data_IF_941307630220
#
_entry.id   IF_941307630220
#
_cell.length_a   1.000
_cell.length_b   1.000
_cell.length_c   1.000
_cell.angle_alpha   90.00
_cell.angle_beta   90.00
_cell.angle_gamma   90.00
#
_symmetry.space_group_name_H-M   'P 1'
#
loop_
_entity.id
_entity.type
_entity.pdbx_description
1 polymer ?
#
# COMPACT_ATOMS: atom_id res chain seq x y z
N UNK A 1 11.98 15.88 3.81
CA UNK A 1 11.55 14.74 2.50
C UNK A 1 13.32 14.66 1.93
N UNK A 2 12.96 13.20 1.51
CA UNK A 2 14.24 13.11 1.31
C UNK A 2 14.66 13.18 -0.82
N UNK A 3 15.29 13.38 -1.18
CA UNK A 3 15.59 13.13 -2.63
C UNK A 3 15.93 11.46 -2.84
N UNK A 4 14.62 11.59 -4.25
CA UNK A 4 14.66 9.76 -4.45
C UNK A 4 16.27 9.79 -5.38
N UNK A 5 16.94 8.61 -5.30
CA UNK A 5 17.98 7.87 -6.03
C UNK A 5 17.86 6.26 -5.86
N UNK A 6 18.85 6.04 -6.83
CA UNK A 6 18.86 4.82 -6.97
C UNK A 6 18.85 4.09 -5.75
N UNK A 7 19.57 4.24 -4.67
CA UNK A 7 19.96 3.43 -3.51
C UNK A 7 18.90 3.77 -2.88
N UNK A 8 18.12 4.70 -2.83
CA UNK A 8 16.79 4.98 -1.64
C UNK A 8 15.73 4.72 -2.34
N UNK A 9 16.14 4.75 -3.93
CA UNK A 9 13.97 4.12 -3.80
C UNK A 9 13.13 3.10 -3.40
N UNK A 10 12.14 3.26 -3.24
CA UNK A 10 11.01 2.13 -3.27
C UNK A 10 10.10 1.66 -4.30
N UNK A 11 9.86 0.30 -4.40
CA UNK A 11 8.60 0.03 -5.78
C UNK A 11 7.42 0.12 -5.11
N UNK A 12 6.67 0.86 -4.86
CA UNK A 12 5.15 1.43 -4.39
C UNK A 12 4.38 1.64 -5.43
N UNK A 13 3.04 1.17 -4.65
CA UNK A 13 1.86 0.90 -5.28
C UNK A 13 1.39 2.75 -5.60
N UNK A 14 0.93 3.11 -7.17
CA UNK A 14 0.42 4.83 -7.60
C UNK A 14 -0.57 5.08 -6.35
N UNK A 15 -1.57 3.87 -6.37
CA UNK A 15 -2.80 3.21 -5.17
C UNK A 15 -2.08 2.36 -4.66
N UNK A 16 -3.05 2.57 -3.30
CA UNK A 16 -3.00 1.97 -2.76
C UNK A 16 -3.63 0.06 -2.99
N UNK A 17 -2.06 -1.00 -2.94
CA UNK A 17 -2.54 -2.37 -3.49
C UNK A 17 -3.91 -2.98 -2.48
N UNK A 18 -4.08 -2.04 -1.31
CA UNK A 18 -5.44 -2.41 -0.56
C UNK A 18 -6.79 -2.47 -0.81
N UNK A 19 -7.12 -1.34 -1.53
CA UNK A 19 -7.89 -0.73 -3.01
C UNK A 19 -7.77 -1.37 -4.03
N UNK A 20 -7.06 -2.19 -4.56
CA UNK A 20 -6.96 -2.52 -5.59
C UNK A 20 -5.86 -2.16 -6.48
N UNK A 21 -5.48 -0.78 -6.20
CA UNK A 21 -4.05 -0.42 -6.98
C UNK A 21 -3.01 -1.14 -7.55
N UNK A 22 -2.51 -1.25 -9.14
CA UNK A 22 -1.74 -1.74 -9.87
C UNK A 22 -0.60 -1.44 -10.28
N UNK A 23 -0.68 0.24 -10.32
CA UNK A 23 0.60 0.80 -11.21
C UNK A 23 1.54 0.85 -10.45
N UNK A 24 2.47 0.18 -10.47
CA UNK A 24 3.64 0.62 -9.47
C UNK A 24 5.08 1.68 -10.16
N UNK A 25 5.44 2.72 -9.35
CA UNK A 25 6.33 3.80 -9.32
C UNK A 25 7.66 3.29 -8.55
N UNK A 26 9.00 3.64 -9.07
CA UNK A 26 9.54 3.82 -7.58
C UNK A 26 10.08 4.73 -7.80
N UNK A 27 9.48 6.07 -8.50
CA UNK A 27 10.16 7.09 -7.99
C UNK A 27 9.04 8.36 -7.07
N UNK A 28 8.61 7.34 -6.64
CA UNK A 28 7.47 7.90 -4.88
C UNK A 28 7.57 8.24 -4.31
N UNK A 29 7.83 7.19 -3.48
CA UNK A 29 8.82 7.53 -2.06
C UNK A 29 10.23 6.76 -1.75
N UNK A 30 11.02 7.15 -1.00
CA UNK A 30 12.03 6.81 -0.34
C UNK A 30 11.64 5.63 0.56
N UNK A 31 12.96 4.53 0.75
CA UNK A 31 12.50 2.96 1.89
C UNK A 31 12.04 3.65 3.08
N UNK A 32 12.52 4.35 3.39
CA UNK A 32 12.41 4.91 4.65
C UNK A 32 11.14 5.97 5.19
N UNK A 33 10.83 6.43 4.00
CA UNK A 33 9.48 7.31 4.09
C UNK A 33 8.40 6.36 3.61
N UNK A 34 8.77 4.79 2.71
CA UNK A 34 8.02 3.82 2.62
C UNK A 34 7.38 3.32 3.64
N UNK A 35 8.48 2.90 4.97
CA UNK A 35 8.16 2.35 6.00
C UNK A 35 7.48 3.35 6.99
N UNK A 36 7.83 4.39 7.09
CA UNK A 36 6.84 5.15 7.94
C UNK A 36 5.20 5.36 7.70
N UNK A 37 5.14 5.47 6.13
CA UNK A 37 3.87 5.90 5.72
C UNK A 37 3.13 4.88 5.71
N UNK A 38 4.22 3.43 5.74
CA UNK A 38 3.47 1.83 6.02
C UNK A 38 2.98 1.47 7.16
N UNK A 39 3.61 2.29 8.43
CA UNK A 39 2.92 1.80 9.55
C UNK A 39 2.69 3.19 10.15
N UNK A 40 2.28 3.97 9.33
CA UNK A 40 1.20 5.39 9.76
C UNK A 40 -0.10 5.63 8.74
N UNK A 41 0.13 6.46 7.66
CA UNK A 41 -1.35 6.60 7.31
C UNK A 41 -2.04 5.75 6.87
N UNK A 42 -1.03 5.01 6.08
CA UNK A 42 -1.56 3.96 4.69
C UNK A 42 -1.97 2.84 5.53
N UNK A 43 -1.52 2.19 6.81
CA UNK A 43 -2.18 1.51 7.75
C UNK A 43 -3.79 1.91 8.26
N UNK A 44 -3.65 3.04 8.69
CA UNK A 44 -5.17 3.45 8.88
C UNK A 44 -6.09 3.59 7.80
N UNK A 45 -5.43 4.37 6.16
CA UNK A 45 -6.29 4.07 5.17
C UNK A 45 -7.02 2.76 4.83
N UNK A 46 -5.62 2.44 5.18
CA UNK A 46 -6.48 0.71 4.54
C UNK A 46 -7.34 0.20 5.48
N UNK A 47 -7.20 0.54 6.76
CA UNK A 47 -8.17 -0.25 8.09
C UNK A 47 -9.72 0.31 7.88
N UNK A 48 -9.36 2.10 7.56
CA UNK A 48 -10.65 2.57 7.45
C UNK A 48 -11.52 2.13 5.98
N UNK A 49 -10.79 1.30 4.86
CA UNK A 49 -11.25 1.26 3.66
C UNK A 49 -11.63 -0.23 3.49
N UNK A 50 -10.89 -1.15 4.61
CA UNK A 50 -11.16 -2.91 4.54
C UNK A 50 -12.79 -3.38 4.46
N UNK A 51 -13.97 -2.54 5.34
CA UNK A 51 -15.10 -3.20 4.82
C UNK A 51 -15.41 -3.06 3.53
N UNK A 52 -15.33 -1.42 2.66
CA UNK A 52 -15.23 -1.39 1.11
C UNK A 52 -14.82 -2.52 0.96
N UNK A 53 -13.43 -2.67 0.71
CA UNK A 53 -12.94 -3.42 -0.06
C UNK A 53 -12.85 -5.28 0.03
N UNK A 54 -13.78 -5.40 1.14
CA UNK A 54 -13.73 -6.80 1.56
C UNK A 54 -15.37 -7.25 0.72
N UNK A 55 -16.07 -6.28 0.98
CA UNK A 55 -17.62 -6.22 0.06
C UNK A 55 -17.73 -6.30 -1.06
N UNK A 56 -16.58 -5.63 -1.85
CA UNK A 56 -16.13 -5.74 -3.43
C UNK A 56 -15.49 -6.80 -4.08
N UNK A 57 -14.97 -7.65 -2.63
CA UNK A 57 -13.87 -9.01 -2.59
C UNK A 57 -12.70 -8.38 -3.64
N UNK A 58 -11.83 -7.11 -3.77
CA UNK A 58 -10.87 -6.32 -3.73
C UNK A 58 -9.50 -7.58 -3.97
N UNK A 59 -8.96 -7.51 -4.89
CA UNK A 59 -7.93 -9.01 -4.66
C UNK A 59 -6.77 -7.70 -4.59
N UNK A 60 -5.65 -8.03 -3.68
CA UNK A 60 -4.64 -8.08 -3.19
C UNK A 60 -3.29 -8.63 -4.12
N UNK A 61 -2.56 -7.85 -4.62
CA UNK A 61 -1.62 -8.53 -5.22
C UNK A 61 -0.16 -9.04 -4.23
N UNK A 62 -0.18 -8.44 -3.03
CA UNK A 62 0.34 -8.64 -2.14
C UNK A 62 -0.20 -9.22 -1.37
N UNK A 63 0.42 -10.71 -1.14
CA UNK A 63 -0.78 -11.88 -0.08
C UNK A 63 -0.95 -10.99 1.10
N UNK A 64 -2.02 -10.52 1.41
CA UNK A 64 -2.16 -11.20 3.12
C UNK A 64 -4.43 -11.19 2.61
N UNK A 65 -4.29 -13.08 2.75
CA UNK A 65 -5.97 -13.17 2.46
C UNK A 65 -6.80 -12.37 3.12
N UNK A 66 -7.94 -11.62 2.65
CA UNK A 66 -9.01 -11.06 3.37
C UNK A 66 -9.37 -12.27 3.70
N UNK A 67 -9.32 -13.03 5.04
CA UNK A 67 -10.44 -13.65 5.83
C UNK A 67 -11.00 -13.11 6.90
N UNK A 68 -12.26 -12.54 6.20
CA UNK A 68 -13.29 -13.06 6.76
C UNK A 68 -13.84 -14.42 7.70
N UNK A 69 -13.72 -14.62 9.40
CA UNK A 69 -13.48 -15.34 9.45
C UNK A 69 -14.77 -14.80 10.00
N UNK A 70 -15.92 -16.04 9.41
CA UNK A 70 -17.19 -15.97 9.67
C UNK A 70 -17.11 -17.28 11.01
#
# INVERSE_FOLDING_TARGET
MEVINESNSSVEYVIPNDVGGRLKSSALLCKSCNSLYGGGIDAVFAHATEPITALLNIKRERKKENILKN
#
